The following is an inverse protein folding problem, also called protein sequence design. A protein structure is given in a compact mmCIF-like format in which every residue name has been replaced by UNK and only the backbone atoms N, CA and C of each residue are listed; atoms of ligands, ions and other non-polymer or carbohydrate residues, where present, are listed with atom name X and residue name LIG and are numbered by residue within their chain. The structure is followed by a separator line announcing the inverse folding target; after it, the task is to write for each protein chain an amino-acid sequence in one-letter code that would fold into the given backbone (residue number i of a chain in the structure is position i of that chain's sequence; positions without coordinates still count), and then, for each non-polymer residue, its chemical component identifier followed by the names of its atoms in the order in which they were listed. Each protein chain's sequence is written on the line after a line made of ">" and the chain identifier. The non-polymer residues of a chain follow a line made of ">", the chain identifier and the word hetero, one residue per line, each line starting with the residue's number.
data_IF_195599920064
#
_entry.id   IF_195599920064
#
_cell.length_a   1.000
_cell.length_b   1.000
_cell.length_c   1.000
_cell.angle_alpha   90.00
_cell.angle_beta   90.00
_cell.angle_gamma   90.00
#
_symmetry.space_group_name_H-M   'P 1'
#
loop_
_entity.id
_entity.type
_entity.pdbx_description
1 polymer ?
#
# COMPACT_ATOMS: atom_id res chain seq x y z
N UNK A 1 8.07 -3.39 5.94
CA UNK A 1 8.77 -4.21 7.01
C UNK A 1 9.29 -5.33 5.42
N UNK A 2 10.44 -5.84 6.02
CA UNK A 2 11.63 -6.23 4.63
C UNK A 2 11.76 -7.54 5.28
N UNK A 3 11.40 -8.21 6.36
CA UNK A 3 11.83 -9.79 6.89
C UNK A 3 10.13 -10.50 7.00
N UNK A 4 10.35 -11.19 6.97
CA UNK A 4 8.70 -12.29 7.01
C UNK A 4 8.60 -12.62 7.94
N UNK A 5 10.34 -12.89 8.63
CA UNK A 5 9.93 -13.37 10.33
C UNK A 5 9.30 -12.26 11.56
N UNK A 6 10.11 -10.80 11.17
CA UNK A 6 9.28 -10.03 11.98
C UNK A 6 7.84 -9.63 11.63
N UNK A 7 7.57 -10.01 10.02
CA UNK A 7 6.21 -10.10 10.55
C UNK A 7 5.23 -10.94 11.19
N UNK A 8 5.64 -12.22 11.28
CA UNK A 8 5.32 -13.84 12.09
C UNK A 8 5.54 -13.01 13.01
N UNK A 9 6.51 -12.69 13.88
CA UNK A 9 6.69 -12.41 15.63
C UNK A 9 5.47 -11.29 15.57
N UNK A 10 5.12 -10.13 15.08
CA UNK A 10 4.07 -9.01 15.57
C UNK A 10 3.08 -9.45 15.32
N UNK A 11 2.47 -10.55 14.13
CA UNK A 11 1.43 -10.87 13.99
C UNK A 11 1.14 -12.32 15.53
N UNK A 12 1.74 -12.91 15.87
CA UNK A 12 1.27 -13.63 17.22
C UNK A 12 1.50 -12.82 18.38
N UNK A 13 2.09 -11.94 18.52
CA UNK A 13 2.14 -10.71 19.22
C UNK A 13 0.47 -10.28 19.54
N UNK A 14 0.02 -10.02 18.59
CA UNK A 14 -1.06 -9.16 18.42
C UNK A 14 -1.98 -10.11 18.36
N UNK A 15 -2.11 -11.87 18.21
CA UNK A 15 -2.97 -12.61 18.36
C UNK A 15 -2.90 -13.11 19.80
N UNK A 16 -1.93 -13.65 20.63
CA UNK A 16 -1.95 -13.65 21.64
C UNK A 16 -2.31 -12.67 22.79
N UNK A 17 -2.43 -11.66 22.33
CA UNK A 17 -3.30 -10.03 22.83
C UNK A 17 -4.46 -10.14 22.37
N UNK A 18 -5.20 -10.70 21.33
CA UNK A 18 -6.74 -10.29 20.88
C UNK A 18 -6.79 -9.40 20.19
N UNK A 19 -5.60 -8.40 19.53
CA UNK A 19 -5.43 -7.22 19.48
C UNK A 19 -5.31 -7.47 17.43
N UNK A 20 -6.41 -6.98 16.78
CA UNK A 20 -6.06 -7.04 15.05
C UNK A 20 -4.89 -6.44 14.93
N UNK A 21 -4.39 -6.75 14.04
CA UNK A 21 -3.07 -6.37 13.20
C UNK A 21 -3.21 -6.01 11.54
N UNK A 22 -2.57 -5.49 11.14
CA UNK A 22 -2.35 -4.83 9.49
C UNK A 22 -0.84 -4.70 9.67
N UNK A 23 -0.33 -5.88 8.49
CA UNK A 23 1.01 -6.09 8.26
C UNK A 23 1.29 -5.22 6.93
N UNK A 24 2.44 -4.12 7.06
CA UNK A 24 2.81 -3.53 5.47
C UNK A 24 4.02 -4.23 5.30
N UNK A 25 4.37 -4.55 4.05
CA UNK A 25 5.51 -4.80 3.66
C UNK A 25 6.16 -3.51 3.02
N UNK A 26 7.28 -3.98 2.31
CA UNK A 26 7.96 -2.87 1.21
C UNK A 26 8.66 -3.66 0.27
N UNK A 27 8.46 -2.99 -0.85
CA UNK A 27 9.27 -3.79 -2.25
C UNK A 27 10.10 -3.46 -3.04
N UNK A 28 11.01 -3.75 -3.64
CA UNK A 28 11.97 -2.80 -4.13
C UNK A 28 11.74 -3.08 -5.78
N UNK A 29 12.24 -2.26 -6.27
CA UNK A 29 11.46 -1.88 -8.21
C UNK A 29 11.21 -3.09 -9.07
N UNK A 30 11.42 -4.34 -8.60
CA UNK A 30 10.88 -5.56 -8.85
C UNK A 30 9.65 -6.14 -8.61
N UNK A 31 9.12 -5.66 -7.74
CA UNK A 31 8.04 -6.07 -6.61
C UNK A 31 8.34 -7.22 -5.87
N UNK A 32 9.72 -7.48 -5.05
CA UNK A 32 9.99 -8.28 -3.96
C UNK A 32 10.76 -7.62 -2.97
N UNK A 33 10.62 -7.95 -1.99
CA UNK A 33 11.09 -7.36 -0.70
C UNK A 33 12.39 -7.35 -0.77
N UNK A 34 12.85 -6.47 0.10
CA UNK A 34 14.46 -6.13 -0.32
C UNK A 34 15.06 -7.40 0.59
N UNK A 35 14.77 -8.32 0.69
CA UNK A 35 15.04 -9.98 1.38
C UNK A 35 15.65 -10.95 -0.73
N UNK A 36 14.71 -10.30 -1.37
CA UNK A 36 14.26 -11.19 -2.31
C UNK A 36 13.35 -11.93 -2.25
N UNK A 37 12.79 -12.31 -1.56
CA UNK A 37 11.43 -13.04 -1.72
C UNK A 37 10.15 -12.18 -2.21
N UNK A 38 9.65 -13.15 -3.17
CA UNK A 38 8.38 -12.02 -3.54
C UNK A 38 7.19 -11.78 -2.61
N UNK A 39 6.36 -10.53 -2.49
CA UNK A 39 5.57 -10.46 -2.00
C UNK A 39 4.25 -11.65 -1.59
N UNK A 40 4.46 -12.05 -2.69
CA UNK A 40 3.13 -13.41 -2.86
C UNK A 40 3.99 -14.17 -1.94
N UNK A 41 4.83 -14.62 -1.55
CA UNK A 41 5.32 -15.85 -0.67
C UNK A 41 5.41 -15.57 0.51
N UNK A 42 5.78 -14.14 0.13
CA UNK A 42 6.19 -13.57 2.37
C UNK A 42 4.58 -13.43 2.95
N UNK A 43 3.48 -12.63 2.27
CA UNK A 43 2.16 -13.39 2.57
C UNK A 43 2.04 -14.49 2.82
N UNK A 44 1.97 -15.50 1.94
CA UNK A 44 1.41 -16.39 2.25
C UNK A 44 2.30 -17.25 3.48
N UNK A 45 3.11 -17.24 3.73
CA UNK A 45 4.11 -17.40 4.83
C UNK A 45 3.71 -17.17 6.07
N UNK A 46 3.47 -15.46 6.27
CA UNK A 46 2.58 -15.23 7.27
C UNK A 46 1.67 -15.99 7.39
N UNK A 47 0.98 -16.02 6.81
CA UNK A 47 -0.86 -16.46 6.82
C UNK A 47 -0.60 -18.07 7.65
N UNK A 48 0.01 -18.67 6.51
CA UNK A 48 0.47 -20.36 7.24
C UNK A 48 1.14 -20.14 8.86
N UNK A 49 2.04 -19.06 9.25
CA UNK A 49 2.89 -19.42 10.56
C UNK A 49 1.47 -18.71 11.62
N UNK A 50 0.63 -18.01 11.15
CA UNK A 50 -0.45 -17.62 11.99
C UNK A 50 -1.80 -17.65 11.98
N UNK A 51 -2.34 -18.49 11.47
CA UNK A 51 -3.44 -18.92 10.41
C UNK A 51 -4.40 -17.87 10.10
N UNK A 52 -3.72 -17.11 8.82
CA UNK A 52 -4.21 -16.22 8.86
C UNK A 52 -4.81 -14.84 9.31
N UNK A 53 -3.92 -14.78 10.90
CA UNK A 53 -4.24 -13.73 11.55
C UNK A 53 -4.66 -12.02 11.36
N UNK A 54 -3.55 -11.69 10.29
CA UNK A 54 -3.81 -10.22 9.78
C UNK A 54 -4.76 -9.96 9.28
N UNK A 55 -5.40 -8.65 9.90
CA UNK A 55 -6.76 -7.99 9.29
C UNK A 55 -6.46 -8.28 7.58
N UNK A 56 -5.79 -7.35 7.37
CA UNK A 56 -5.18 -7.24 5.80
C UNK A 56 -3.80 -7.18 5.72
N UNK A 57 -3.31 -7.33 4.45
CA UNK A 57 -1.86 -6.25 4.46
C UNK A 57 -1.81 -5.15 3.67
N UNK A 58 -0.82 -4.72 3.57
CA UNK A 58 -0.30 -3.48 2.87
C UNK A 58 1.02 -3.33 2.11
N UNK A 59 1.25 -2.71 1.32
CA UNK A 59 1.98 -1.84 1.21
C UNK A 59 2.55 -0.74 1.01
N UNK A 60 4.24 -0.57 1.01
CA UNK A 60 4.86 0.60 1.78
C UNK A 60 5.83 1.03 1.27
N UNK A 61 6.07 2.47 1.04
CA UNK A 61 7.39 2.75 0.58
C UNK A 61 7.78 2.12 -0.64
N UNK A 62 6.99 1.79 -1.68
CA UNK A 62 7.19 1.42 -3.01
C UNK A 62 6.25 2.30 -3.74
N UNK A 63 6.98 2.61 -5.35
CA UNK A 63 5.78 3.17 -5.99
C UNK A 63 5.51 2.57 -6.97
N UNK A 64 3.94 2.48 -7.39
CA UNK A 64 2.93 1.73 -8.08
C UNK A 64 3.49 1.28 -8.79
N UNK A 65 4.21 1.08 -9.88
CA UNK A 65 4.80 0.99 -11.07
C UNK A 65 6.05 -0.15 -10.59
N UNK A 66 6.62 -0.36 -9.80
CA UNK A 66 7.11 -1.25 -8.75
C UNK A 66 6.41 -2.90 -8.93
N UNK A 67 5.17 -2.51 -8.53
CA UNK A 67 4.17 -4.05 -8.35
C UNK A 67 3.59 -4.08 -9.52
N UNK A 68 3.33 -3.29 -10.76
CA UNK A 68 2.67 -3.35 -11.87
C UNK A 68 3.23 -4.87 -12.75
N UNK A 69 4.28 -5.48 -13.03
CA UNK A 69 4.36 -6.64 -12.71
C UNK A 69 4.53 -7.59 -12.39
N UNK A 70 4.12 -7.17 -10.82
CA UNK A 70 3.95 -8.57 -9.71
C UNK A 70 2.91 -8.92 -9.25
N UNK A 71 1.80 -8.58 -10.00
CA UNK A 71 0.62 -8.42 -9.15
C UNK A 71 -0.12 -9.11 -10.63
N UNK A 72 -0.72 -10.65 -10.77
CA UNK A 72 -1.58 -10.51 -11.36
C UNK A 72 -3.32 -10.94 -11.12
N UNK A 73 -4.38 -9.92 -11.84
CA UNK A 73 -5.52 -9.84 -11.36
C UNK A 73 -6.54 -11.21 -10.93
N UNK A 74 -5.79 -12.32 -10.90
CA UNK A 74 -6.66 -13.27 -10.67
C UNK A 74 -6.36 -14.32 -9.37
N UNK A 75 -5.59 -13.74 -8.73
CA UNK A 75 -4.75 -14.40 -7.68
C UNK A 75 -5.86 -14.28 -6.34
N UNK A 76 -6.28 -15.06 -5.37
CA UNK A 76 -7.12 -14.52 -4.48
C UNK A 76 -6.17 -14.23 -3.35
N UNK A 77 -5.00 -13.79 -3.42
CA UNK A 77 -4.23 -13.00 -2.62
C UNK A 77 -4.34 -11.58 -2.96
N UNK A 78 -4.77 -11.35 -4.07
CA UNK A 78 -4.97 -9.61 -4.07
C UNK A 78 -6.17 -9.06 -3.15
N UNK A 79 -7.34 -10.35 -2.83
CA UNK A 79 -7.72 -10.05 -1.93
C UNK A 79 -7.61 -9.41 -0.86
N UNK A 80 -6.52 -9.33 0.03
CA UNK A 80 -5.86 -9.57 1.20
C UNK A 80 -5.40 -7.99 0.93
N UNK A 81 -4.58 -7.29 0.35
CA UNK A 81 -3.91 -6.07 -0.26
C UNK A 81 -4.97 -5.58 -0.21
N UNK A 82 -4.84 -4.23 1.15
CA UNK A 82 -5.97 -3.44 0.94
C UNK A 82 -5.69 -2.24 1.17
N UNK A 83 -3.77 -1.76 1.39
CA UNK A 83 -3.55 -0.71 1.82
C UNK A 83 -2.23 -0.74 0.81
N UNK A 84 -2.03 0.99 0.46
CA UNK A 84 -0.80 1.13 -0.21
C UNK A 84 -0.58 2.54 0.14
N UNK A 85 1.07 2.57 0.50
CA UNK A 85 1.05 4.00 0.76
C UNK A 85 2.85 4.05 0.28
N UNK A 86 2.44 4.74 -0.85
CA UNK A 86 3.68 4.95 -1.64
C UNK A 86 4.60 5.87 -2.10
N UNK A 87 5.70 5.66 -2.34
CA UNK A 87 6.43 7.17 -2.09
C UNK A 87 6.40 7.95 -3.60
N UNK A 88 6.94 8.68 -3.67
CA UNK A 88 6.09 9.74 -5.02
C UNK A 88 7.47 9.64 -6.34
N UNK A 89 8.91 9.28 -5.84
CA UNK A 89 9.96 8.87 -7.22
C UNK A 89 9.78 7.30 -7.24
N UNK A 90 10.20 7.42 -8.36
CA UNK A 90 10.14 5.93 -9.15
C UNK A 90 11.41 5.04 -8.64
N UNK A 91 12.51 5.78 -7.94
CA UNK A 91 13.35 5.52 -7.85
C UNK A 91 13.89 3.99 -6.62
N UNK A 92 14.59 3.90 -6.31
CA UNK A 92 15.31 2.46 -5.56
C UNK A 92 15.07 3.30 -4.14
N UNK A 93 15.08 2.35 -3.35
CA UNK A 93 15.51 2.78 -1.76
C UNK A 93 17.01 3.26 -1.31
N UNK A 94 18.06 2.78 -2.14
CA UNK A 94 19.29 3.11 -1.97
C UNK A 94 19.55 4.04 -2.70
N UNK A 95 18.96 4.49 -4.21
CA UNK A 95 19.19 5.82 -4.76
C UNK A 95 18.39 7.02 -4.07
N UNK A 96 17.29 6.46 -3.46
CA UNK A 96 16.72 7.91 -2.45
C UNK A 96 17.31 8.16 -0.74
N UNK A 97 17.92 6.97 -0.70
CA UNK A 97 18.92 7.10 0.75
C UNK A 97 20.40 7.93 0.31
N UNK A 98 20.47 7.74 -0.76
CA UNK A 98 22.12 8.35 -1.36
C UNK A 98 21.74 9.47 -2.02
N UNK A 99 20.94 9.95 -2.31
CA UNK A 99 20.31 11.82 -2.76
C UNK A 99 20.28 12.54 -2.20
N UNK A 100 21.37 13.92 -2.36
CA UNK A 100 21.43 15.37 -2.12
C UNK A 100 20.48 15.76 -2.18
N UNK A 101 19.20 15.77 -3.26
CA UNK A 101 18.19 16.30 -3.88
C UNK A 101 16.62 15.85 -3.43
N UNK A 102 15.87 16.38 -3.03
CA UNK A 102 14.41 15.76 -2.82
C UNK A 102 14.33 15.06 -4.19
N UNK A 103 13.93 14.29 -4.81
CA UNK A 103 12.93 13.92 -5.74
C UNK A 103 11.45 13.82 -5.22
N UNK A 104 10.66 14.58 -5.42
CA UNK A 104 9.22 15.24 -4.75
C UNK A 104 8.19 14.44 -6.14
N UNK A 105 8.65 13.67 -7.26
CA UNK A 105 8.48 13.32 -8.10
C UNK A 105 6.63 13.77 -9.08
N UNK A 106 5.48 13.65 -9.62
CA UNK A 106 4.81 14.44 -9.96
C UNK A 106 3.54 13.81 -9.37
N UNK A 107 2.63 14.48 -8.41
CA UNK A 107 1.64 14.42 -8.09
C UNK A 107 0.34 13.64 -8.91
N UNK A 108 0.10 14.34 -10.33
CA UNK A 108 -1.06 13.50 -10.95
C UNK A 108 -0.87 12.49 -11.87
N UNK A 109 0.38 12.49 -12.26
CA UNK A 109 1.37 10.69 -12.29
C UNK A 109 0.64 9.52 -11.24
N UNK A 110 1.39 10.30 -9.80
CA UNK A 110 1.39 9.64 -9.02
C UNK A 110 -0.33 8.63 -9.05
N UNK A 111 -1.30 9.80 -8.91
CA UNK A 111 -2.74 9.71 -8.45
C UNK A 111 -3.49 8.47 -10.05
N UNK A 112 -2.73 8.76 -10.93
CA UNK A 112 -3.45 7.96 -12.23
C UNK A 112 -2.79 6.58 -11.74
N UNK A 113 -1.45 5.96 -11.26
CA UNK A 113 -1.13 4.98 -11.16
C UNK A 113 -1.71 4.08 -9.70
N UNK A 114 -2.18 5.50 -9.34
CA UNK A 114 -3.03 4.61 -7.78
C UNK A 114 -4.33 3.85 -8.40
N UNK A 115 -4.99 4.83 -9.35
CA UNK A 115 -6.02 4.48 -9.90
C UNK A 115 -6.18 2.96 -10.90
N UNK A 116 -4.96 3.04 -11.52
CA UNK A 116 -4.71 1.93 -12.51
C UNK A 116 -4.62 0.50 -11.39
N UNK A 117 -3.65 1.15 -10.52
CA UNK A 117 -3.43 -0.27 -9.58
C UNK A 117 -5.06 -0.52 -8.84
N UNK A 118 -5.70 0.30 -7.90
CA UNK A 118 -6.77 0.02 -7.67
C UNK A 118 -7.83 -0.87 -8.76
N UNK A 119 -7.65 -0.73 -10.11
CA UNK A 119 -8.52 -1.60 -10.62
C UNK A 119 -8.06 -2.78 -10.84
N UNK A 120 -7.08 -3.18 -10.50
CA UNK A 120 -5.67 -4.51 -10.10
C UNK A 120 -6.56 -4.84 -9.04
N UNK A 121 -6.12 -4.21 -7.68
CA UNK A 121 -6.45 -4.52 -6.83
C UNK A 121 -7.92 -4.12 -6.12
N UNK A 122 -9.06 -4.68 -6.32
CA UNK A 122 -10.15 -4.44 -5.88
C UNK A 122 -10.53 -4.27 -4.62
N UNK A 123 -9.77 -4.63 -3.74
CA UNK A 123 -10.33 -4.48 -2.00
C UNK A 123 -9.47 -3.19 -1.47
N UNK A 124 -8.55 -2.24 -2.63
CA UNK A 124 -7.80 -1.23 -2.19
C UNK A 124 -8.55 -0.11 -1.86
N UNK A 125 -8.45 -0.19 -0.28
CA UNK A 125 -9.54 0.89 0.03
C UNK A 125 -8.17 1.87 1.43
N UNK A 126 -6.86 1.77 1.61
CA UNK A 126 -5.92 2.61 2.35
C UNK A 126 -5.39 3.12 1.48
N UNK A 127 -5.17 4.47 1.17
CA UNK A 127 -4.32 5.08 0.11
C UNK A 127 -3.48 5.82 0.87
N UNK A 128 -1.93 6.12 0.46
CA UNK A 128 -1.65 7.49 1.22
C UNK A 128 0.09 7.43 0.42
N UNK A 129 0.21 8.39 1.25
CA UNK A 129 1.95 8.84 0.80
C UNK A 129 2.79 8.08 1.86
N UNK A 130 4.22 8.02 1.32
CA UNK A 130 5.21 7.66 2.41
C UNK A 130 6.71 8.60 1.80
N UNK A 131 7.22 8.05 1.23
CA UNK A 131 8.71 8.96 1.08
C UNK A 131 8.49 9.68 0.03
N UNK A 132 9.40 11.54 -0.10
CA UNK A 132 8.68 12.38 -1.22
C UNK A 132 7.54 12.35 -1.20
N UNK A 133 6.60 12.48 -0.30
CA UNK A 133 4.96 12.73 -0.47
C UNK A 133 4.69 13.48 0.11
N UNK A 134 3.44 14.73 0.00
CA UNK A 134 2.92 15.82 0.41
C UNK A 134 1.56 15.95 0.69
N UNK A 135 0.90 16.83 1.13
CA UNK A 135 -0.59 17.03 1.17
C UNK A 135 -0.95 17.40 -1.09
N UNK A 136 -0.34 17.58 -1.92
CA UNK A 136 -0.55 17.67 -3.51
C UNK A 136 -0.36 16.35 -3.86
N UNK A 137 0.15 15.23 -3.60
CA UNK A 137 -0.05 14.15 -4.09
C UNK A 137 -1.04 13.77 -3.60
N UNK A 138 -1.65 13.10 -2.14
CA UNK A 138 -2.95 13.00 -1.47
C UNK A 138 -4.01 13.57 -2.07
N UNK A 139 -4.13 14.97 -1.89
CA UNK A 139 -4.70 15.75 -3.60
C UNK A 139 -5.09 14.68 -4.75
N UNK A 140 -4.42 14.76 -5.10
CA UNK A 140 -4.01 13.77 -6.51
C UNK A 140 -4.29 12.58 -6.71
N UNK A 141 -3.95 11.83 -5.62
CA UNK A 141 -4.50 10.58 -5.14
C UNK A 141 -6.15 10.18 -4.89
N UNK A 142 -6.85 11.55 -4.11
CA UNK A 142 -8.21 11.56 -3.98
C UNK A 142 -8.68 12.10 -5.34
N UNK A 143 -8.49 12.77 -5.84
CA UNK A 143 -9.25 13.29 -7.19
C UNK A 143 -8.95 12.06 -8.29
N UNK A 144 -8.08 11.42 -8.31
CA UNK A 144 -8.25 10.04 -9.21
C UNK A 144 -9.14 9.14 -8.67
N UNK A 145 -9.11 8.35 -7.35
CA UNK A 145 -9.15 7.43 -7.14
C UNK A 145 -10.81 7.26 -6.16
N UNK A 146 -11.43 8.56 -5.65
CA UNK A 146 -12.56 8.61 -5.26
C UNK A 146 -13.71 9.37 -6.09
N UNK A 147 -14.90 8.08 -5.62
CA UNK A 147 -16.06 8.90 -6.93
C UNK A 147 -16.02 9.89 -6.48
N UNK A 148 -17.08 10.91 -7.74
CA UNK A 148 -17.19 12.03 -8.12
C UNK A 148 -18.29 12.68 -7.35
N UNK A 149 -18.81 12.00 -6.78
CA UNK A 149 -19.62 12.51 -5.30
C UNK A 149 -18.86 12.64 -4.05
N UNK A 150 -17.36 12.27 -3.84
CA UNK A 150 -16.77 12.59 -2.50
C UNK A 150 -16.41 14.29 -3.12
N UNK A 151 -16.24 14.58 -3.84
CA UNK A 151 -15.82 16.02 -4.49
C UNK A 151 -16.58 16.83 -4.17
N UNK A 152 -18.11 16.42 -3.63
CA UNK A 152 -18.99 17.60 -3.38
C UNK A 152 -19.71 17.41 -2.14
N UNK A 153 -19.09 17.76 -1.36
CA UNK A 153 -19.86 17.67 0.75
C UNK A 153 -20.72 18.41 1.12
N UNK A 154 -22.02 18.23 -0.21
CA UNK A 154 -23.49 18.62 0.48
C UNK A 154 -24.20 17.59 0.11
N UNK A 155 -23.90 16.51 -0.19
CA UNK A 155 -24.97 15.59 0.60
C UNK A 155 -24.45 14.17 1.32
N UNK A 156 -24.71 15.07 2.77
CA UNK A 156 -24.82 14.12 4.10
C UNK A 156 -26.02 13.30 4.02
N UNK A 157 -26.20 12.53 3.12
CA UNK A 157 -27.33 11.49 3.25
C UNK A 157 -27.19 10.13 2.71
N UNK A 158 -26.65 9.05 4.07
CA UNK A 158 -26.50 8.05 3.59
C UNK A 158 -25.01 7.27 2.44
N UNK A 159 -23.81 7.27 3.44
CA UNK A 159 -22.98 6.49 3.05
C UNK A 159 -22.67 4.83 2.79
N UNK A 160 -22.42 4.31 2.12
CA UNK A 160 -22.27 3.04 1.56
C UNK A 160 -20.73 3.28 2.15
N UNK A 161 -20.98 1.86 3.57
CA UNK A 161 -19.47 1.42 3.92
C UNK A 161 -18.55 1.45 3.78
N UNK A 162 -17.53 1.76 2.36
CA UNK A 162 -16.39 1.73 2.16
C UNK A 162 -15.51 3.16 2.18
N UNK A 163 -15.16 2.84 3.55
CA UNK A 163 -14.13 3.99 4.01
C UNK A 163 -12.80 4.14 3.62
N UNK A 164 -12.35 4.63 2.20
CA UNK A 164 -11.44 4.75 2.10
C UNK A 164 -10.79 5.63 2.89
N UNK A 165 -9.07 5.45 3.80
CA UNK A 165 -8.37 6.04 4.32
C UNK A 165 -7.41 6.78 3.63
N UNK A 166 -7.28 7.60 4.24
CA UNK A 166 -6.24 8.39 3.61
C UNK A 166 -5.70 8.73 5.05
N UNK A 167 -3.89 8.52 4.79
CA UNK A 167 -2.77 8.39 5.63
C UNK A 167 -1.94 8.79 4.71
N UNK A 168 -0.55 9.90 5.93
CA UNK A 168 0.28 10.60 5.53
C UNK A 168 1.17 10.30 6.85
N UNK A 169 2.62 10.30 6.59
CA UNK A 169 3.27 10.51 7.70
C UNK A 169 4.74 11.61 7.29
N UNK A 170 4.30 12.26 8.25
CA UNK A 170 5.50 14.06 8.26
C UNK A 170 6.81 12.71 8.94
#
# INVERSE_FOLDING_TARGET
>A
MNYVEEAIGITRAAQATGIPVVISFTVETDGNLPSGQSLKEAILQVEQATNQFPAYYMINCAHPTHLAGSLHSDEPLLGRIRGLRANASTKSHTELNESEILDDGNPEELGNQYCELKSILKNLNVLGGCCSTDHRHVEAICKACLPVWWTYPSNRGQFPMQQVLLTYQQ
#
